data_IF_271171710306
#
_entry.id   IF_271171710306
#
_cell.length_a   1.000
_cell.length_b   1.000
_cell.length_c   1.000
_cell.angle_alpha   90.00
_cell.angle_beta   90.00
_cell.angle_gamma   90.00
#
_symmetry.space_group_name_H-M   'P 1'
#
loop_
_entity.id
_entity.type
_entity.pdbx_description
1 polymer ?
#
# COMPACT_ATOMS: atom_id res chain seq x y z
N UNK A 1 -0.89 61.52 -37.01
CA UNK A 1 -0.59 60.47 -36.67
C UNK A 1 -1.42 60.04 -35.80
N UNK A 2 -2.46 59.51 -36.42
CA UNK A 2 -3.37 58.63 -35.00
C UNK A 2 -3.15 57.88 -34.73
N UNK A 3 -3.29 58.08 -32.82
CA UNK A 3 -2.71 57.07 -31.64
C UNK A 3 -3.70 56.32 -31.67
N UNK A 4 -3.12 54.96 -31.50
CA UNK A 4 -3.50 53.68 -31.12
C UNK A 4 -4.38 53.54 -30.21
N UNK A 5 -6.00 53.07 -30.73
CA UNK A 5 -6.83 53.18 -29.27
C UNK A 5 -6.47 51.99 -27.99
N UNK A 6 -6.76 52.68 -26.96
CA UNK A 6 -6.05 51.88 -25.86
C UNK A 6 -6.53 50.79 -25.40
N UNK A 7 -8.11 50.52 -26.07
CA UNK A 7 -8.93 49.71 -25.72
C UNK A 7 -8.40 48.14 -26.90
N UNK A 8 -7.38 48.26 -27.72
CA UNK A 8 -6.64 47.66 -28.19
C UNK A 8 -5.40 46.73 -27.55
N UNK A 9 -5.11 47.05 -26.36
CA UNK A 9 -4.01 46.56 -26.11
C UNK A 9 -4.86 45.56 -24.67
N UNK A 10 -5.64 46.48 -24.63
CA UNK A 10 -6.28 45.34 -23.46
C UNK A 10 -7.44 44.20 -23.62
N UNK A 11 -7.56 44.27 -25.06
CA UNK A 11 -8.42 43.28 -25.93
C UNK A 11 -7.08 41.94 -26.21
N UNK A 12 -6.17 42.57 -26.12
CA UNK A 12 -5.38 41.68 -26.69
C UNK A 12 -4.05 40.50 -25.31
N UNK A 13 -4.32 41.26 -24.06
CA UNK A 13 -3.77 41.20 -23.03
C UNK A 13 -4.38 40.05 -22.27
N UNK A 14 -6.08 40.23 -22.73
CA UNK A 14 -7.25 39.39 -22.42
C UNK A 14 -6.95 37.87 -22.66
N UNK A 15 -6.92 37.91 -24.42
CA UNK A 15 -6.93 37.34 -25.31
C UNK A 15 -5.88 36.36 -24.99
N UNK A 16 -4.46 37.31 -24.60
CA UNK A 16 -3.21 36.17 -24.09
C UNK A 16 -2.96 35.42 -22.61
N UNK A 17 -4.17 36.12 -22.06
CA UNK A 17 -4.14 35.15 -20.68
C UNK A 17 -5.06 34.16 -20.82
N UNK A 18 -6.10 34.08 -21.79
CA UNK A 18 -6.75 33.18 -21.89
C UNK A 18 -6.42 31.96 -22.60
N UNK A 19 -5.55 32.14 -23.88
CA UNK A 19 -4.89 31.19 -24.28
C UNK A 19 -4.02 30.66 -23.47
N UNK A 20 -3.35 31.33 -22.44
CA UNK A 20 -2.31 30.56 -21.05
C UNK A 20 -2.98 29.28 -20.35
N UNK A 21 -4.43 29.70 -19.88
CA UNK A 21 -5.38 28.90 -19.21
C UNK A 21 -5.61 27.83 -19.95
N UNK A 22 -5.77 28.21 -20.98
CA UNK A 22 -6.14 26.88 -21.72
C UNK A 22 -5.18 26.01 -22.16
N UNK A 23 -4.10 26.64 -22.68
CA UNK A 23 -2.90 26.01 -22.98
C UNK A 23 -2.44 24.86 -21.77
N UNK A 24 -2.97 25.83 -20.60
CA UNK A 24 -2.45 24.89 -19.04
C UNK A 24 -3.22 23.74 -19.03
N UNK A 25 -4.98 23.69 -19.53
CA UNK A 25 -5.59 22.86 -19.24
C UNK A 25 -5.43 21.97 -20.45
N UNK A 26 -5.27 21.89 -21.56
CA UNK A 26 -5.00 21.27 -22.51
C UNK A 26 -3.49 20.36 -21.97
N UNK A 27 -3.08 21.02 -21.26
CA UNK A 27 -1.41 20.19 -21.36
C UNK A 27 -1.89 19.35 -19.58
N UNK A 28 -2.65 19.51 -19.03
CA UNK A 28 -3.31 18.52 -18.11
C UNK A 28 -4.08 17.44 -17.92
N UNK A 29 -5.11 17.94 -18.97
CA UNK A 29 -5.52 16.57 -19.91
C UNK A 29 -5.11 15.73 -20.60
N UNK A 30 -3.95 16.30 -21.24
CA UNK A 30 -2.75 15.40 -22.04
C UNK A 30 -2.12 14.97 -21.05
N UNK A 31 -1.77 14.60 -19.85
CA UNK A 31 -0.81 14.40 -18.67
C UNK A 31 -1.46 13.32 -17.89
N UNK A 32 -2.78 14.04 -17.93
CA UNK A 32 -4.00 12.91 -17.41
C UNK A 32 -3.91 11.68 -18.62
N UNK A 33 -4.66 11.68 -19.78
CA UNK A 33 -4.41 10.75 -20.23
C UNK A 33 -3.13 10.10 -20.64
N UNK A 34 -2.08 10.85 -20.94
CA UNK A 34 -0.45 9.97 -20.79
C UNK A 34 -0.37 8.90 -19.40
N UNK A 35 -0.94 9.46 -18.42
CA UNK A 35 -0.85 8.51 -17.07
C UNK A 35 -1.69 7.22 -17.25
N UNK A 36 -2.96 7.72 -17.94
CA UNK A 36 -4.09 6.44 -18.15
C UNK A 36 -3.70 5.23 -19.17
N UNK A 37 -3.30 6.52 -20.13
CA UNK A 37 -2.78 5.26 -21.18
C UNK A 37 -1.39 4.42 -20.69
N UNK A 38 -0.04 4.87 -19.54
CA UNK A 38 0.47 4.13 -19.53
C UNK A 38 0.26 3.32 -18.66
N UNK A 39 -0.82 2.89 -17.31
CA UNK A 39 -1.40 2.83 -16.29
C UNK A 39 -1.90 1.38 -17.22
N UNK A 40 -2.81 1.80 -18.35
CA UNK A 40 -3.57 0.77 -19.24
C UNK A 40 -2.65 -0.26 -20.32
N UNK A 41 -1.29 0.20 -19.93
CA UNK A 41 -0.63 -1.02 -20.70
C UNK A 41 -0.29 -2.13 -20.13
N UNK A 42 -0.64 -3.14 -20.50
CA UNK A 42 -0.67 -4.77 -19.95
C UNK A 42 1.02 -4.61 -19.85
N UNK A 43 1.65 -4.55 -18.15
CA UNK A 43 2.80 -5.13 -18.16
C UNK A 43 2.62 -6.40 -17.66
N UNK A 44 3.69 -6.99 -18.60
CA UNK A 44 4.24 -8.40 -18.83
C UNK A 44 3.68 -8.90 -16.87
N UNK A 45 3.50 -10.34 -16.53
CA UNK A 45 2.93 -10.79 -15.44
C UNK A 45 3.49 -10.62 -14.25
N UNK A 46 4.95 -9.55 -14.21
CA UNK A 46 5.59 -9.16 -13.21
C UNK A 46 4.39 -7.36 -12.79
N UNK A 47 3.67 -7.69 -12.51
CA UNK A 47 2.23 -6.61 -12.54
C UNK A 47 2.91 -5.75 -11.07
N UNK A 48 2.95 -4.64 -11.11
CA UNK A 48 3.60 -4.03 -9.62
C UNK A 48 2.15 -4.26 -8.38
N UNK A 49 2.40 -4.57 -7.50
CA UNK A 49 1.57 -4.65 -6.46
C UNK A 49 1.78 -5.83 -5.17
N UNK A 50 3.14 -6.93 -5.42
CA UNK A 50 2.42 -7.59 -4.19
C UNK A 50 3.93 -8.63 -4.54
N UNK A 51 4.90 -8.42 -4.59
CA UNK A 51 6.52 -8.20 -3.83
C UNK A 51 6.30 -8.78 -2.86
N UNK A 52 6.92 -10.11 -2.04
CA UNK A 52 6.60 -10.90 -0.91
C UNK A 52 7.87 -10.62 -0.64
N UNK A 53 8.28 -9.55 0.56
CA UNK A 53 9.71 -9.04 1.22
C UNK A 53 9.82 -9.16 1.96
N UNK A 54 10.93 -9.17 2.73
CA UNK A 54 11.26 -8.82 4.41
C UNK A 54 11.37 -7.32 4.13
N UNK A 55 11.43 -6.36 5.11
CA UNK A 55 11.87 -4.71 4.78
C UNK A 55 12.73 -4.88 5.89
N UNK A 56 14.22 -4.74 5.85
CA UNK A 56 14.87 -4.36 7.52
C UNK A 56 15.22 -3.01 6.94
N UNK A 57 14.19 -2.61 8.68
CA UNK A 57 14.42 -0.69 9.11
C UNK A 57 15.77 -0.14 9.22
N UNK A 58 16.55 -0.93 9.20
CA UNK A 58 17.76 -0.37 8.89
C UNK A 58 18.54 0.61 7.89
N UNK A 59 18.28 -0.56 6.83
CA UNK A 59 18.27 -0.13 5.45
C UNK A 59 17.12 0.12 4.33
N UNK A 60 16.58 0.13 5.22
CA UNK A 60 14.94 0.86 4.22
C UNK A 60 14.94 2.65 4.02
N UNK A 61 15.93 2.86 4.24
CA UNK A 61 16.18 5.03 4.54
C UNK A 61 15.61 4.93 3.29
N UNK A 62 15.04 6.03 3.27
CA UNK A 62 14.70 7.06 1.81
C UNK A 62 13.90 6.45 0.77
N UNK A 63 14.18 7.10 -0.62
CA UNK A 63 13.29 7.04 -1.92
C UNK A 63 13.79 6.10 -2.40
N UNK A 64 15.00 5.33 -2.52
CA UNK A 64 15.55 4.08 -2.65
C UNK A 64 15.01 2.83 -1.81
N UNK A 65 14.04 2.58 -1.88
CA UNK A 65 13.19 0.72 -1.31
C UNK A 65 14.11 -0.17 -1.76
N UNK A 66 15.16 -0.04 -2.46
CA UNK A 66 16.06 -1.28 -3.08
C UNK A 66 16.99 -1.78 -2.06
N UNK A 67 17.23 -1.08 -0.89
CA UNK A 67 18.90 -1.62 -0.12
C UNK A 67 18.06 -2.20 0.75
N UNK A 68 17.02 -1.94 1.43
CA UNK A 68 16.15 -2.59 2.57
C UNK A 68 14.91 -3.95 2.27
N UNK A 69 14.96 -4.17 0.76
CA UNK A 69 14.31 -5.28 0.50
C UNK A 69 14.80 -6.29 0.08
N UNK A 70 14.86 -7.86 1.12
CA UNK A 70 14.64 -8.72 0.62
C UNK A 70 14.20 -9.81 -0.01
N UNK A 71 14.19 -10.11 -0.90
CA UNK A 71 12.87 -10.92 -1.79
C UNK A 71 12.75 -12.46 -1.43
N UNK A 72 11.82 -12.46 -1.24
CA UNK A 72 11.26 -14.18 -0.77
C UNK A 72 10.86 -14.67 -1.81
N UNK A 73 11.82 -15.84 -2.02
CA UNK A 73 11.97 -16.76 -3.34
C UNK A 73 10.97 -18.26 -2.81
N UNK A 74 10.14 -18.86 -3.64
CA UNK A 74 9.94 -20.28 -3.51
C UNK A 74 10.87 -21.56 -3.22
N UNK A 75 12.32 -21.22 -3.52
CA UNK A 75 13.62 -21.62 -2.83
C UNK A 75 13.85 -21.39 -1.38
N UNK A 76 13.79 -21.71 -0.23
CA UNK A 76 13.97 -21.26 1.21
C UNK A 76 15.76 -21.22 1.21
N UNK A 77 16.30 -21.71 0.23
CA UNK A 77 17.93 -21.56 0.23
C UNK A 77 18.62 -20.77 -0.49
N UNK A 78 17.59 -19.85 -1.26
CA UNK A 78 18.01 -18.59 -2.12
C UNK A 78 17.13 -17.55 -1.14
N UNK A 79 16.42 -17.63 -0.53
CA UNK A 79 15.69 -16.80 0.50
C UNK A 79 16.58 -16.44 1.60
N UNK A 80 17.37 -18.05 2.31
CA UNK A 80 18.19 -17.14 3.17
C UNK A 80 19.49 -16.74 2.74
N UNK A 81 19.91 -17.24 1.24
CA UNK A 81 21.29 -16.87 1.29
C UNK A 81 21.46 -15.23 0.72
N UNK A 82 20.62 -14.63 0.76
CA UNK A 82 19.23 -13.44 0.22
C UNK A 82 19.18 -12.22 1.62
N UNK A 83 19.06 -13.17 3.05
CA UNK A 83 19.06 -12.46 3.95
C UNK A 83 20.30 -12.67 4.71
N UNK A 84 21.80 -13.92 4.16
CA UNK A 84 23.00 -13.89 4.81
C UNK A 84 23.57 -12.31 4.09
N UNK A 85 23.09 -12.15 2.94
CA UNK A 85 24.29 -11.39 1.59
C UNK A 85 23.66 -10.01 2.14
N UNK A 86 22.55 -10.06 3.06
CA UNK A 86 21.86 -8.80 2.98
C UNK A 86 22.75 -8.00 4.52
N UNK A 87 22.53 -8.74 5.04
CA UNK A 87 23.17 -8.70 6.91
C UNK A 87 24.99 -8.67 6.89
N UNK A 88 25.50 -9.34 5.96
CA UNK A 88 26.56 -8.86 5.39
C UNK A 88 27.27 -7.66 4.54
N UNK A 89 26.22 -6.95 4.07
CA UNK A 89 26.28 -5.90 3.28
C UNK A 89 27.41 -5.11 4.28
N UNK A 90 28.02 -4.08 3.10
CA UNK A 90 28.66 -3.56 4.57
C UNK A 90 27.77 -2.61 4.37
N UNK A 91 26.37 -1.90 3.84
CA UNK A 91 25.84 -0.44 4.05
C UNK A 91 24.35 -1.10 5.23
N UNK A 92 24.72 -2.45 5.64
CA UNK A 92 23.98 -2.83 6.62
C UNK A 92 24.69 -2.65 8.02
N UNK A 93 25.95 -3.18 7.81
CA UNK A 93 27.18 -2.76 9.09
C UNK A 93 27.07 -1.61 9.26
N UNK A 94 27.35 -0.22 8.47
CA UNK A 94 27.60 0.99 8.28
C UNK A 94 26.04 1.71 9.40
N UNK A 95 25.02 1.26 9.04
CA UNK A 95 23.83 1.52 9.30
C UNK A 95 23.42 0.99 10.88
N UNK A 96 23.93 -0.69 11.06
CA UNK A 96 24.11 -1.17 12.58
C UNK A 96 25.04 -0.18 13.31
N UNK A 97 26.01 0.46 12.83
CA UNK A 97 27.68 1.04 13.42
C UNK A 97 27.04 2.27 13.71
N UNK A 98 26.34 2.82 12.89
CA UNK A 98 26.21 4.36 12.76
C UNK A 98 24.63 5.07 13.89
N UNK A 99 24.02 4.34 13.91
CA UNK A 99 22.64 4.61 14.39
C UNK A 99 22.78 3.67 15.89
N UNK A 100 23.71 3.02 16.32
CA UNK A 100 23.64 2.40 17.24
C UNK A 100 22.55 1.80 18.52
N UNK A 101 21.71 0.94 17.62
CA UNK A 101 20.16 0.74 17.67
C UNK A 101 19.91 -1.00 17.06
N UNK A 102 19.28 -1.73 18.28
CA UNK A 102 19.02 -3.07 17.71
C UNK A 102 17.91 -2.37 16.34
N UNK A 103 18.05 -2.78 15.13
CA UNK A 103 17.25 -2.53 13.88
C UNK A 103 16.22 -3.86 14.12
N UNK A 104 14.77 -3.76 13.61
CA UNK A 104 14.42 -5.05 13.34
C UNK A 104 14.01 -5.37 11.79
N UNK A 105 13.66 -6.75 11.36
CA UNK A 105 13.39 -6.59 9.87
C UNK A 105 11.91 -7.34 10.24
N UNK A 106 10.67 -6.39 9.31
CA UNK A 106 9.63 -6.54 8.76
C UNK A 106 8.98 -7.76 8.39
N UNK A 107 8.68 -8.71 8.13
CA UNK A 107 8.16 -9.86 7.41
C UNK A 107 6.46 -9.61 7.09
N UNK A 108 6.64 -8.98 5.81
CA UNK A 108 5.46 -8.55 5.34
C UNK A 108 3.99 -9.73 4.50
N UNK A 109 4.73 -11.19 4.67
CA UNK A 109 3.59 -12.47 4.83
C UNK A 109 3.59 -12.30 6.23
N UNK A 110 4.00 -12.48 7.34
CA UNK A 110 3.36 -12.51 8.95
C UNK A 110 2.94 -11.52 9.71
N UNK A 111 3.41 -10.01 9.09
CA UNK A 111 3.34 -8.83 9.46
C UNK A 111 3.68 -8.96 11.09
N UNK A 112 5.27 -9.38 11.33
CA UNK A 112 5.68 -9.38 12.22
C UNK A 112 7.19 -8.56 12.58
N UNK A 113 7.41 -8.09 13.54
CA UNK A 113 8.92 -8.04 13.52
C UNK A 113 9.69 -8.67 13.98
N UNK A 114 10.81 -8.86 13.54
CA UNK A 114 12.07 -9.77 13.75
C UNK A 114 12.86 -8.81 14.48
N UNK A 115 13.02 -8.58 15.65
CA UNK A 115 14.24 -8.14 16.31
C UNK A 115 15.48 -8.60 15.64
N UNK A 116 16.88 -7.65 15.42
CA UNK A 116 17.76 -7.46 15.02
C UNK A 116 18.82 -7.57 16.42
N UNK A 117 19.89 -8.44 16.58
CA UNK A 117 20.82 -8.78 17.14
C UNK A 117 21.99 -7.35 16.55
N UNK A 118 22.95 -6.66 17.07
CA UNK A 118 23.85 -6.38 16.76
C UNK A 118 25.22 -7.76 16.34
N UNK A 119 24.69 -8.84 16.47
CA UNK A 119 25.30 -9.87 15.84
C UNK A 119 24.70 -10.56 14.72
N UNK A 120 25.32 -10.50 13.54
CA UNK A 120 24.77 -11.03 12.44
C UNK A 120 24.13 -12.54 12.16
N UNK A 121 25.21 -13.26 12.97
CA UNK A 121 24.68 -14.64 13.21
C UNK A 121 23.79 -15.13 14.07
N UNK A 122 23.50 -13.85 14.90
CA UNK A 122 22.20 -14.65 15.80
C UNK A 122 20.78 -13.94 15.18
N UNK A 123 21.48 -12.64 14.19
CA UNK A 123 19.94 -12.28 13.51
C UNK A 123 19.80 -13.56 12.53
N UNK A 124 20.68 -13.60 11.72
CA UNK A 124 20.35 -15.21 10.98
C UNK A 124 19.34 -15.96 11.64
N UNK A 125 19.53 -16.49 12.70
CA UNK A 125 19.21 -17.66 13.62
C UNK A 125 17.34 -17.16 14.03
N UNK A 126 17.88 -16.36 14.20
CA UNK A 126 16.03 -15.62 14.35
C UNK A 126 14.69 -15.42 12.87
N UNK A 127 15.98 -14.84 12.04
CA UNK A 127 14.92 -15.21 11.19
C UNK A 127 14.60 -16.48 10.03
N UNK A 128 15.68 -16.65 9.85
CA UNK A 128 15.56 -17.92 9.23
C UNK A 128 14.79 -19.15 9.83
N UNK A 129 14.62 -18.86 11.14
CA UNK A 129 13.70 -20.26 11.59
C UNK A 129 12.58 -19.36 11.27
N UNK A 130 12.06 -18.23 11.53
CA UNK A 130 10.96 -17.83 11.49
C UNK A 130 10.29 -18.02 10.21
N UNK A 131 11.14 -17.66 9.05
CA UNK A 131 10.62 -18.10 7.19
C UNK A 131 10.56 -19.43 7.21
N UNK A 132 10.90 -20.68 7.73
CA UNK A 132 10.70 -21.94 7.90
C UNK A 132 9.78 -22.56 8.58
N UNK A 133 8.88 -21.71 9.60
CA UNK A 133 7.70 -21.91 10.70
C UNK A 133 6.72 -22.52 9.71
N UNK A 134 6.12 -23.04 9.87
CA UNK A 134 5.22 -24.05 9.33
C UNK A 134 3.62 -23.18 9.22
N UNK A 135 3.51 -22.09 9.85
CA UNK A 135 2.52 -21.26 9.96
C UNK A 135 3.09 -19.92 9.00
N UNK A 136 4.58 -19.64 8.76
CA UNK A 136 5.08 -18.84 7.62
C UNK A 136 4.58 -19.22 6.41
N UNK A 137 4.72 -20.46 6.31
CA UNK A 137 4.52 -20.77 4.83
C UNK A 137 3.18 -21.47 4.11
N UNK A 138 2.00 -21.45 5.98
CA UNK A 138 0.43 -21.31 5.03
C UNK A 138 0.19 -20.00 4.96
N UNK A 139 1.17 -19.09 5.83
CA UNK A 139 0.29 -17.59 5.35
C UNK A 139 0.96 -17.39 3.79
N UNK A 140 1.98 -17.91 3.51
CA UNK A 140 2.98 -17.56 2.44
C UNK A 140 2.16 -17.93 1.29
N UNK A 141 1.92 -19.12 1.17
CA UNK A 141 0.82 -19.92 0.53
C UNK A 141 -0.69 -19.30 -0.33
N UNK A 142 -1.00 -19.11 1.14
CA UNK A 142 -2.39 -18.31 1.38
C UNK A 142 -2.34 -16.69 0.27
N UNK A 143 -0.98 -15.81 0.31
CA UNK A 143 -1.23 -15.12 0.18
C UNK A 143 -0.83 -15.11 -1.38
N UNK A 144 0.03 -16.00 -1.85
CA UNK A 144 0.31 -15.99 -3.10
C UNK A 144 -0.90 -16.52 -3.91
N UNK A 145 -2.00 -17.76 -3.15
CA UNK A 145 -2.88 -17.72 -3.89
C UNK A 145 -3.75 -17.06 -4.22
N UNK A 146 -4.10 -15.92 -2.61
CA UNK A 146 -5.09 -14.85 -3.53
C UNK A 146 -4.38 -13.87 -4.52
N UNK A 147 -3.65 -13.83 -4.48
CA UNK A 147 -2.43 -12.92 -5.75
C UNK A 147 -3.05 -12.76 -7.14
N UNK A 148 -2.55 -14.53 -7.01
CA UNK A 148 -2.93 -15.44 -8.13
C UNK A 148 -4.63 -15.31 -8.44
N UNK A 149 -5.35 -15.30 -7.83
CA UNK A 149 -6.82 -15.19 -7.66
C UNK A 149 -7.10 -13.21 -8.34
N UNK A 150 -6.21 -12.61 -7.95
CA UNK A 150 -6.50 -11.37 -8.09
C UNK A 150 -6.31 -11.06 -9.71
N UNK A 151 -5.15 -11.20 -9.87
CA UNK A 151 -4.56 -11.20 -11.44
C UNK A 151 -5.17 -12.01 -12.26
N UNK A 152 -6.14 -13.02 -12.19
CA UNK A 152 -7.00 -13.93 -13.03
C UNK A 152 -8.28 -13.25 -13.11
N UNK A 153 -8.78 -12.28 -12.15
CA UNK A 153 -10.13 -11.72 -12.10
C UNK A 153 -9.45 -10.28 -12.70
N UNK A 154 -8.23 -9.47 -12.80
CA UNK A 154 -8.19 -7.77 -13.51
C UNK A 154 -8.26 -7.68 -14.46
N UNK A 155 -8.30 -8.99 -15.33
CA UNK A 155 -8.58 -8.36 -17.14
C UNK A 155 -9.70 -7.64 -17.40
N UNK A 156 -10.57 -8.00 -16.94
CA UNK A 156 -12.05 -8.10 -17.45
C UNK A 156 -12.60 -6.18 -16.69
N UNK A 157 -12.10 -6.01 -15.40
CA UNK A 157 -12.63 -4.82 -14.72
C UNK A 157 -11.86 -3.57 -15.26
N UNK A 158 -10.82 -3.17 -15.59
CA UNK A 158 -10.35 -2.38 -15.64
C UNK A 158 -9.56 -1.96 -16.69
N UNK A 159 -10.38 -3.10 -18.28
CA UNK A 159 -10.24 -2.14 -19.65
C UNK A 159 -11.73 -1.60 -19.37
N UNK A 160 -11.36 -0.22 -19.55
CA UNK A 160 -12.60 0.70 -20.09
C UNK A 160 -12.99 -0.23 -21.37
N UNK A 161 -13.99 -0.04 -21.22
CA UNK A 161 -14.77 -0.64 -23.08
C UNK A 161 -14.24 -0.07 -23.86
N UNK A 162 -13.66 0.07 -25.16
CA UNK A 162 -13.51 0.72 -25.86
C UNK A 162 -14.40 1.99 -26.25
N UNK A 163 -15.75 1.31 -26.03
CA UNK A 163 -17.10 2.50 -25.98
C UNK A 163 -16.59 3.75 -24.65
N UNK A 164 -16.08 3.75 -24.01
CA UNK A 164 -15.99 4.47 -22.60
C UNK A 164 -14.60 5.32 -22.79
N UNK A 165 -13.77 5.09 -22.98
CA UNK A 165 -12.96 5.68 -23.91
C UNK A 165 -13.01 6.04 -25.52
N UNK A 166 -14.07 6.00 -26.33
CA UNK A 166 -13.96 7.13 -27.32
C UNK A 166 -15.06 8.07 -26.77
N UNK A 167 -16.06 7.58 -25.95
CA UNK A 167 -16.82 9.39 -25.27
C UNK A 167 -16.19 9.50 -25.01
N UNK A 168 -15.44 9.50 -24.15
CA UNK A 168 -13.84 10.58 -23.53
C UNK A 168 -13.35 11.29 -24.41
N UNK A 169 -12.49 10.42 -24.94
CA UNK A 169 -12.08 10.96 -26.45
C UNK A 169 -13.14 12.20 -27.54
N UNK A 170 -14.44 11.61 -27.85
CA UNK A 170 -15.52 12.49 -28.34
C UNK A 170 -15.63 13.70 -27.49
N UNK A 171 -15.84 13.90 -25.92
CA UNK A 171 -16.45 14.52 -25.12
C UNK A 171 -15.20 15.69 -25.28
N UNK A 172 -13.89 15.31 -24.87
CA UNK A 172 -12.35 16.57 -24.82
C UNK A 172 -12.37 16.92 -26.61
N UNK A 173 -12.60 16.44 -27.14
CA UNK A 173 -12.53 16.69 -28.81
C UNK A 173 -13.91 17.94 -29.18
N UNK A 174 -15.12 17.75 -28.75
CA UNK A 174 -16.37 18.70 -28.44
C UNK A 174 -15.70 19.86 -27.87
N UNK A 175 -15.39 19.80 -26.60
CA UNK A 175 -15.11 20.62 -25.57
C UNK A 175 -13.95 21.29 -26.08
N UNK A 176 -12.94 20.97 -27.31
CA UNK A 176 -11.62 22.04 -27.71
C UNK A 176 -12.42 22.58 -28.87
N UNK A 177 -13.64 21.67 -29.73
CA UNK A 177 -13.98 22.32 -30.60
C UNK A 177 -14.74 23.61 -30.38
N UNK A 178 -15.52 23.76 -28.82
CA UNK A 178 -16.51 24.65 -28.57
C UNK A 178 -15.72 25.78 -28.65
N UNK A 179 -15.11 25.72 -27.67
CA UNK A 179 -13.56 26.45 -27.38
C UNK A 179 -12.54 27.21 -28.24
N UNK A 180 -12.70 26.63 -29.99
CA UNK A 180 -12.42 27.32 -30.72
C UNK A 180 -10.62 26.83 -30.92
N UNK A 181 -10.30 25.94 -29.91
CA UNK A 181 -8.71 25.66 -29.98
C UNK A 181 -8.71 24.67 -31.41
N UNK A 182 -9.31 23.94 -31.51
CA UNK A 182 -9.39 22.97 -32.56
C UNK A 182 -10.07 23.76 -34.01
N UNK A 183 -9.34 23.91 -34.79
CA UNK A 183 -9.43 24.19 -36.38
C UNK A 183 -10.60 23.00 -37.19
N UNK A 184 -10.77 21.35 -36.35
CA UNK A 184 -10.26 20.28 -36.95
C UNK A 184 -10.60 19.65 -35.70
N UNK A 185 -11.19 18.25 -36.23
CA UNK A 185 -11.42 17.00 -34.84
C UNK A 185 -10.13 16.58 -34.24
N UNK A 186 -10.40 16.25 -33.11
CA UNK A 186 -9.27 15.51 -32.36
C UNK A 186 -8.33 14.89 -32.92
N UNK A 187 -8.61 13.88 -33.97
CA UNK A 187 -8.06 13.28 -34.44
C UNK A 187 -6.90 13.66 -35.40
N UNK A 188 -7.74 14.68 -36.42
CA UNK A 188 -6.58 15.79 -37.23
C UNK A 188 -5.65 16.46 -36.15
N UNK A 189 -5.69 16.70 -35.49
CA UNK A 189 -4.93 17.61 -34.42
C UNK A 189 -3.60 16.97 -34.01
N UNK A 190 -4.35 15.12 -33.94
CA UNK A 190 -3.13 14.52 -32.89
C UNK A 190 -2.65 14.01 -34.42
N UNK A 191 -2.62 13.73 -35.70
CA UNK A 191 -2.24 13.78 -36.76
C UNK A 191 -1.44 14.93 -37.18
N UNK A 192 -1.70 16.16 -36.93
CA UNK A 192 -0.73 17.44 -37.14
C UNK A 192 0.09 17.49 -35.69
N UNK A 193 0.01 17.29 -35.02
CA UNK A 193 1.26 16.86 -33.95
C UNK A 193 2.76 16.43 -34.23
N UNK A 194 1.81 14.82 -34.43
CA UNK A 194 2.96 13.96 -35.12
C UNK A 194 3.62 14.45 -36.39
N UNK A 195 2.86 14.62 -37.04
CA UNK A 195 3.67 15.02 -38.29
C UNK A 195 4.80 16.15 -38.20
N UNK A 196 4.70 17.47 -36.99
CA UNK A 196 5.37 18.20 -36.80
C UNK A 196 6.38 17.41 -35.58
N UNK A 197 6.53 16.19 -34.68
CA UNK A 197 7.41 15.89 -33.54
C UNK A 197 8.46 15.12 -34.82
N UNK A 198 7.97 14.61 -36.05
CA UNK A 198 9.07 13.61 -36.84
C UNK A 198 9.62 14.91 -37.43
N UNK A 199 9.04 16.35 -37.93
CA UNK A 199 9.58 17.14 -38.71
C UNK A 199 11.00 18.00 -37.84
N UNK A 200 10.72 18.02 -36.71
CA UNK A 200 11.49 18.33 -35.73
C UNK A 200 12.85 17.44 -35.40
N UNK A 201 12.24 15.76 -35.61
CA UNK A 201 13.38 14.80 -35.91
C UNK A 201 14.52 15.09 -36.59
N UNK A 202 13.40 14.99 -38.06
CA UNK A 202 14.69 15.33 -39.26
C UNK A 202 15.29 16.92 -39.21
N UNK A 203 14.91 18.06 -39.02
CA UNK A 203 15.65 19.12 -38.46
C UNK A 203 16.51 19.04 -37.15
N UNK A 204 16.44 18.05 -36.10
CA UNK A 204 17.80 17.88 -35.27
C UNK A 204 19.07 16.77 -35.89
N UNK A 205 18.62 16.68 -37.21
CA UNK A 205 19.86 15.69 -37.23
C UNK A 205 21.12 16.70 -38.36
N UNK A 206 20.42 18.19 -38.83
CA UNK A 206 21.29 18.48 -40.27
C UNK A 206 21.91 19.79 -39.55
N UNK A 207 22.64 19.58 -38.68
CA UNK A 207 23.88 20.48 -38.31
C UNK A 207 24.98 19.91 -38.04
N UNK A 208 26.21 19.96 -38.60
CA UNK A 208 27.72 19.39 -38.61
C UNK A 208 27.96 17.84 -39.27
N UNK A 209 28.35 18.09 -41.06
CA UNK A 209 29.42 17.28 -41.21
C UNK A 209 29.41 18.22 -42.34
N UNK A 210 30.66 19.11 -42.33
CA UNK A 210 31.58 19.56 -43.30
C UNK A 210 31.82 18.18 -44.63
N UNK A 211 31.08 17.98 -45.41
CA UNK A 211 32.14 16.94 -46.23
C UNK A 211 31.98 17.31 -47.50
N UNK A 212 33.40 17.84 -48.00
CA UNK A 212 33.99 18.00 -49.62
C UNK A 212 33.09 16.97 -50.27
N UNK A 213 32.62 17.68 -51.77
CA UNK A 213 32.01 16.78 -52.99
C UNK A 213 32.95 16.24 -53.60
N UNK A 214 32.21 15.44 -54.36
CA UNK A 214 32.95 15.44 -55.56
C UNK A 214 32.31 16.08 -57.10
N UNK A 215 33.21 15.44 -58.32
CA UNK A 215 32.78 16.96 -59.33
C UNK A 215 31.25 16.29 -60.30
N UNK A 216 30.90 17.75 -60.53
CA UNK A 216 30.16 17.66 -62.08
C UNK A 216 30.51 16.18 -63.08
N UNK A 217 29.22 15.45 -63.27
CA UNK A 217 29.72 14.99 -64.96
C UNK A 217 28.50 15.06 -65.43
N UNK A 218 28.31 15.34 -66.98
CA UNK A 218 27.41 15.54 -67.70
C UNK A 218 26.39 14.62 -67.86
N UNK A 219 25.04 15.82 -68.73
CA UNK A 219 23.91 15.24 -69.67
C UNK A 219 24.42 13.76 -69.96
N UNK A 220 23.12 12.68 -70.06
CA UNK A 220 22.66 12.82 -71.15
C UNK A 220 21.16 12.08 -71.31
N UNK A 221 20.44 12.79 -72.49
CA UNK A 221 19.13 12.28 -72.71
C UNK A 221 18.38 10.82 -72.93
N UNK A 222 17.44 10.07 -72.31
CA UNK A 222 16.21 10.08 -73.42
C UNK A 222 15.49 9.29 -72.74
N UNK A 223 14.39 9.82 -73.45
CA UNK A 223 13.27 9.08 -73.90
C UNK A 223 11.31 8.90 -73.26
N UNK A 224 10.96 9.73 -73.49
CA UNK A 224 9.37 9.29 -73.82
C UNK A 224 8.99 7.97 -74.10
N UNK A 225 7.74 7.64 -73.60
CA UNK A 225 6.64 6.71 -74.22
C UNK A 225 5.26 6.11 -73.12
N UNK A 226 4.55 6.46 -73.58
CA UNK A 226 2.96 6.50 -73.12
C UNK A 226 3.07 4.59 -72.45
N UNK A 227 2.12 4.48 -72.11
CA UNK A 227 0.73 3.78 -71.67
C UNK A 227 -0.42 4.31 -71.33
N UNK A 228 -1.49 3.82 -71.63
CA UNK A 228 -3.26 4.23 -70.85
C UNK A 228 -3.62 3.26 -70.02
N UNK A 229 -4.53 3.72 -69.45
CA UNK A 229 -6.04 3.06 -69.07
C UNK A 229 -5.98 2.20 -67.93
N UNK A 230 -6.45 3.07 -67.12
CA UNK A 230 -7.88 1.89 -66.37
C UNK A 230 -8.17 2.17 -65.37
N UNK A 231 -9.67 2.75 -66.06
CA UNK A 231 -11.18 3.40 -64.77
C UNK A 231 -11.07 2.31 -63.00
N UNK A 232 -12.22 2.95 -62.28
CA UNK A 232 -12.12 3.14 -61.26
C UNK A 232 -13.35 1.40 -60.36
N UNK A 233 -12.90 0.68 -59.69
CA UNK A 233 -13.63 -0.05 -58.84
C UNK A 233 -14.44 0.16 -57.53
N UNK A 234 -15.52 1.08 -57.26
CA UNK A 234 -16.51 0.82 -56.41
C UNK A 234 -16.24 0.22 -55.00
N UNK A 235 -16.67 1.24 -53.91
CA UNK A 235 -17.02 1.03 -52.57
C UNK A 235 -18.18 0.09 -53.16
N UNK A 236 -18.11 -0.91 -51.42
CA UNK A 236 -19.05 -2.10 -51.35
C UNK A 236 -19.55 -1.42 -49.57
N UNK A 237 -20.87 -1.24 -49.55
CA UNK A 237 -21.19 -0.80 -47.75
C UNK A 237 -21.07 -2.44 -46.96
N UNK A 238 -21.01 -2.01 -45.60
CA UNK A 238 -21.37 -3.34 -44.70
C UNK A 238 -22.16 -2.83 -44.16
N UNK A 239 -23.71 -2.97 -44.62
CA UNK A 239 -24.80 -3.08 -44.10
C UNK A 239 -25.68 -4.26 -44.21
N UNK A 240 -25.23 -5.56 -43.73
CA UNK A 240 -26.40 -6.58 -44.16
C UNK A 240 -26.48 -7.24 -42.99
N UNK A 241 -27.65 -7.39 -41.86
CA UNK A 241 -27.26 -8.24 -40.57
C UNK A 241 -28.55 -9.50 -41.66
N UNK A 242 -27.99 -10.64 -40.76
CA UNK A 242 -29.43 -11.99 -40.48
C UNK A 242 -29.89 -11.70 -39.43
N UNK A 243 -31.15 -11.82 -39.55
CA UNK A 243 -32.18 -11.66 -38.33
C UNK A 243 -32.49 -13.69 -38.27
N UNK A 244 -33.64 -13.27 -37.13
CA UNK A 244 -34.08 -14.36 -36.26
C UNK A 244 -33.59 -15.64 -35.78
N UNK A 245 -33.76 -15.61 -34.73
CA UNK A 245 -34.91 -17.16 -34.30
C UNK A 245 -35.31 -16.84 -32.90
N UNK A 246 -37.08 -16.47 -32.55
CA UNK A 246 -37.61 -16.32 -31.73
C UNK A 246 -38.15 -18.01 -31.37
N UNK A 247 -37.78 -18.44 -29.70
CA UNK A 247 -38.48 -19.58 -29.40
C UNK A 247 -39.02 -19.09 -27.92
N UNK A 248 -40.84 -19.32 -28.02
CA UNK A 248 -41.73 -18.89 -27.23
C UNK A 248 -42.01 -20.00 -26.35
N UNK A 249 -42.07 -20.28 -25.37
CA UNK A 249 -42.88 -20.59 -24.21
C UNK A 249 -42.34 -21.93 -23.27
N UNK A 250 -42.51 -22.57 -22.13
CA UNK A 250 -43.71 -22.68 -21.67
C UNK A 250 -43.40 -22.35 -19.70
N UNK A 251 -44.24 -21.95 -18.74
CA UNK A 251 -44.92 -21.95 -17.77
C UNK A 251 -44.48 -23.08 -17.15
N UNK A 252 -44.28 -23.88 -15.76
CA UNK A 252 -44.89 -24.15 -14.78
C UNK A 252 -44.59 -23.84 -13.53
N UNK A 253 -45.77 -23.88 -12.95
CA UNK A 253 -45.64 -23.61 -11.24
C UNK A 253 -45.77 -24.80 -10.53
N UNK A 254 -44.94 -24.06 -9.24
CA UNK A 254 -45.06 -25.35 -7.98
C UNK A 254 -44.12 -26.30 -7.57
N UNK A 255 -43.62 -26.38 -6.68
CA UNK A 255 -43.94 -27.52 -5.62
C UNK A 255 -42.80 -26.76 -4.06
N UNK A 256 -43.54 -26.59 -2.82
CA UNK A 256 -42.89 -26.89 -2.13
C UNK A 256 -42.76 -28.28 -1.55
N UNK A 257 -41.69 -28.24 -1.07
CA UNK A 257 -41.20 -30.13 -0.10
C UNK A 257 -40.15 -29.43 0.91
N UNK A 258 -41.18 -29.45 2.91
CA UNK A 258 -40.85 -29.38 3.51
C UNK A 258 -40.19 -30.95 3.46
N UNK A 259 -39.41 -31.40 3.95
CA UNK A 259 -39.24 -32.79 4.60
C UNK A 259 -38.61 -32.87 5.73
N UNK A 260 -38.71 -33.13 6.52
CA UNK A 260 -37.86 -33.68 8.25
C UNK A 260 -36.95 -34.53 7.26
N UNK A 261 -35.96 -34.88 7.50
CA UNK A 261 -35.10 -35.85 8.12
C UNK A 261 -34.55 -36.18 9.32
N UNK A 262 -35.54 -36.68 10.54
CA UNK A 262 -35.25 -37.23 11.72
C UNK A 262 -34.71 -38.62 11.12
N UNK A 263 -33.11 -39.16 11.94
CA UNK A 263 -32.72 -40.13 11.34
C UNK A 263 -31.66 -40.53 12.69
N UNK A 264 -31.65 -41.67 13.36
CA UNK A 264 -31.48 -41.82 14.14
C UNK A 264 -30.35 -42.07 15.48
N UNK A 265 -30.05 -42.02 16.48
CA UNK A 265 -29.32 -42.61 17.81
C UNK A 265 -28.55 -43.22 17.36
N UNK A 266 -27.29 -43.90 17.49
CA UNK A 266 -26.50 -45.29 18.07
C UNK A 266 -25.82 -44.74 19.11
N UNK A 267 -26.40 -45.12 19.94
CA UNK A 267 -25.26 -44.97 21.20
C UNK A 267 -24.19 -46.10 21.11
N UNK A 268 -23.10 -45.46 20.89
CA UNK A 268 -22.01 -46.17 20.91
C UNK A 268 -20.83 -46.01 22.85
N UNK A 269 -21.66 -46.58 23.34
CA UNK A 269 -20.30 -46.74 24.43
C UNK A 269 -19.45 -47.31 24.27
N UNK A 270 -18.21 -46.48 24.32
CA UNK A 270 -17.13 -46.73 24.19
C UNK A 270 -15.64 -46.39 25.35
N UNK A 271 -15.67 -47.32 26.20
CA UNK A 271 -14.69 -46.97 27.19
C UNK A 271 -13.36 -46.81 26.82
N UNK A 272 -12.92 -45.71 26.48
CA UNK A 272 -11.47 -45.34 26.26
C UNK A 272 -10.53 -45.45 27.42
N UNK A 273 -10.01 -46.57 27.55
CA UNK A 273 -8.50 -46.60 28.91
C UNK A 273 -7.82 -45.83 28.21
N UNK A 274 -7.29 -44.47 29.37
CA UNK A 274 -6.38 -44.83 29.88
C UNK A 274 -4.83 -45.20 29.91
N UNK A 275 -4.06 -45.61 29.02
CA UNK A 275 -2.89 -46.28 29.16
C UNK A 275 -1.68 -45.86 28.94
N UNK A 276 -0.82 -45.53 29.82
CA UNK A 276 1.09 -45.31 29.49
C UNK A 276 1.00 -43.60 29.60
N UNK A 277 1.21 -42.75 31.08
CA UNK A 277 2.35 -42.03 30.77
C UNK A 277 3.14 -42.71 31.79
N UNK A 278 4.37 -42.87 31.57
CA UNK A 278 5.62 -43.24 31.99
C UNK A 278 5.96 -42.33 32.72
N UNK A 279 6.60 -42.06 34.11
CA UNK A 279 7.21 -41.12 34.85
C UNK A 279 8.67 -41.09 34.50
N UNK A 280 8.83 -39.73 34.57
CA UNK A 280 10.34 -39.19 34.53
C UNK A 280 10.80 -39.15 35.65
N UNK A 281 11.59 -40.53 35.48
CA UNK A 281 12.35 -40.47 37.00
C UNK A 281 13.98 -39.60 36.42
N UNK A 282 13.99 -38.55 37.06
CA UNK A 282 15.15 -37.35 37.31
C UNK A 282 16.30 -38.01 37.83
N UNK A 283 17.56 -38.44 37.82
CA UNK A 283 18.50 -39.12 38.95
C UNK A 283 18.98 -37.98 39.63
N UNK A 284 19.14 -38.66 41.11
CA UNK A 284 19.91 -38.09 42.42
C UNK A 284 21.01 -36.99 42.34
N UNK A 285 21.41 -36.20 42.11
CA UNK A 285 22.69 -35.73 42.42
C UNK A 285 23.31 -36.34 43.70
N UNK A 286 24.29 -36.75 43.51
CA UNK A 286 24.90 -37.02 44.86
C UNK A 286 25.94 -36.07 45.36
N UNK A 287 26.01 -35.97 46.74
CA UNK A 287 27.16 -35.00 47.03
C UNK A 287 28.23 -35.81 47.74
N UNK A 288 29.80 -35.71 47.06
CA UNK A 288 30.92 -35.66 47.77
C UNK A 288 31.96 -34.76 47.02
N UNK A 289 32.14 -34.06 47.77
CA UNK A 289 32.91 -33.92 49.07
C UNK A 289 34.75 -33.81 48.28
N UNK A 290 35.02 -32.91 48.03
CA UNK A 290 36.74 -33.03 48.32
C UNK A 290 37.27 -31.66 47.20
N UNK A 291 37.89 -30.84 47.86
CA UNK A 291 38.77 -29.92 49.15
C UNK A 291 39.50 -28.69 48.44
N UNK A 292 39.63 -27.99 49.33
CA UNK A 292 40.57 -27.30 49.66
C UNK A 292 41.17 -26.33 47.73
N UNK A 293 40.59 -24.95 47.80
CA UNK A 293 42.21 -23.90 48.00
C UNK A 293 41.58 -22.47 48.21
N UNK A 294 42.26 -21.90 49.25
CA UNK A 294 42.27 -20.81 49.72
C UNK A 294 42.55 -19.60 48.81
N UNK A 295 41.63 -18.43 48.79
CA UNK A 295 42.01 -17.27 48.62
C UNK A 295 41.31 -16.25 49.48
N UNK A 296 41.82 -15.04 49.93
CA UNK A 296 41.50 -14.11 51.39
C UNK A 296 40.84 -13.36 50.57
N UNK A 297 40.17 -13.34 51.57
CA UNK A 297 38.23 -12.28 51.40
C UNK A 297 39.60 -10.61 51.96
N UNK A 298 39.11 -9.70 51.44
CA UNK A 298 39.01 -8.63 51.68
C UNK A 298 38.42 -7.38 51.86
N UNK A 299 36.87 -7.28 52.49
CA UNK A 299 35.72 -6.78 52.38
C UNK A 299 35.27 -6.46 53.37
N UNK A 300 35.09 -5.33 53.56
CA UNK A 300 34.74 -3.97 54.65
C UNK A 300 33.52 -4.31 54.84
N UNK A 301 32.99 -4.38 55.85
CA UNK A 301 31.64 -4.68 55.95
C UNK A 301 30.83 -2.83 56.02
N UNK A 302 30.08 -2.81 55.09
CA UNK A 302 28.77 -1.65 55.23
C UNK A 302 28.30 -1.70 55.88
N UNK A 303 28.18 -0.73 57.28
CA UNK A 303 26.89 -0.17 57.98
C UNK A 303 25.69 -0.11 57.63
N UNK A 304 25.05 -0.71 58.58
CA UNK A 304 23.92 -0.86 58.77
C UNK A 304 23.07 0.71 58.83
N UNK A 305 22.19 1.29 57.76
CA UNK A 305 21.71 2.77 57.60
C UNK A 305 20.22 2.56 57.89
N UNK A 306 19.86 2.01 59.11
CA UNK A 306 18.47 2.01 58.99
C UNK A 306 17.72 3.61 58.84
N UNK A 307 16.99 4.09 57.76
CA UNK A 307 16.57 5.06 57.63
C UNK A 307 14.45 4.93 57.97
N UNK A 308 14.44 5.27 59.06
CA UNK A 308 12.68 5.62 59.15
C UNK A 308 12.07 6.45 57.95
N UNK A 309 11.24 5.63 57.24
CA UNK A 309 9.84 6.00 56.41
C UNK A 309 8.19 5.93 57.39
N UNK A 310 8.23 7.04 57.43
CA UNK A 310 7.39 7.61 58.02
C UNK A 310 5.86 7.21 56.90
N UNK A 311 4.81 6.46 57.36
CA UNK A 311 3.82 6.13 56.19
C UNK A 311 3.22 7.38 55.97
N UNK A 312 3.15 7.13 54.24
CA UNK A 312 2.31 8.59 53.62
C UNK A 312 0.56 8.39 54.19
N UNK A 313 0.09 9.76 54.54
CA UNK A 313 -1.43 9.77 54.73
C UNK A 313 -2.08 9.59 53.46
N UNK A 314 -3.33 8.22 53.73
CA UNK A 314 -4.23 8.04 53.11
C UNK A 314 -5.42 8.44 52.63
N UNK A 315 -4.99 9.35 51.54
CA UNK A 315 -5.90 9.93 51.08
C UNK A 315 -5.39 10.81 49.72
N UNK A 316 -5.09 10.16 48.37
CA UNK A 316 -4.51 10.89 47.37
C UNK A 316 -4.62 10.04 46.74
N UNK A 317 -5.91 9.96 45.50
CA UNK A 317 -5.72 9.60 44.49
C UNK A 317 -4.38 9.25 43.37
N UNK A 318 -4.37 8.05 42.83
CA UNK A 318 -3.20 7.69 42.22
C UNK A 318 -3.26 8.88 41.05
N UNK A 319 -2.54 9.86 40.79
CA UNK A 319 -2.35 10.45 39.64
C UNK A 319 -1.55 9.43 38.62
N UNK A 320 -2.32 8.82 37.95
CA UNK A 320 -1.07 8.04 36.57
C UNK A 320 -0.53 8.85 36.30
N UNK A 321 1.16 8.74 36.17
CA UNK A 321 1.82 8.79 35.34
C UNK A 321 1.70 8.33 34.12
N UNK A 322 0.88 9.63 33.45
CA UNK A 322 1.17 9.12 32.03
C UNK A 322 2.36 9.05 31.38
N UNK A 323 1.68 8.19 29.83
CA UNK A 323 2.98 8.04 29.25
C UNK A 323 3.95 9.19 29.10
N UNK A 324 5.23 8.38 27.98
CA UNK A 324 6.32 8.98 27.57
C UNK A 324 6.15 9.95 26.91
N UNK A 325 4.79 10.55 26.80
CA UNK A 325 4.36 12.04 25.43
C UNK A 325 3.79 12.72 26.41
N UNK A 326 4.65 13.81 27.20
CA UNK A 326 4.41 15.30 27.85
C UNK A 326 3.07 15.84 27.00
N UNK A 327 2.22 16.60 27.79
CA UNK A 327 0.95 17.43 27.49
C UNK A 327 1.41 18.11 26.32
N UNK A 328 3.08 18.37 25.55
CA UNK A 328 3.20 18.89 24.46
C UNK A 328 3.32 18.37 23.74
N UNK A 329 3.43 17.12 23.87
CA UNK A 329 3.68 16.22 22.65
C UNK A 329 2.48 15.33 21.72
N UNK A 330 1.55 15.47 22.56
CA UNK A 330 0.56 15.48 21.21
C UNK A 330 0.52 15.12 20.30
N UNK A 331 -0.01 14.27 19.49
CA UNK A 331 0.01 14.01 18.44
C UNK A 331 -0.72 15.32 17.54
N UNK A 332 -0.13 16.63 16.49
CA UNK A 332 -1.10 17.25 16.30
C UNK A 332 -1.92 17.04 15.24
N UNK A 333 -2.11 15.73 14.75
CA UNK A 333 -2.95 14.72 13.53
C UNK A 333 -4.10 14.32 14.37
N UNK A 334 -5.25 14.12 13.64
CA UNK A 334 -6.55 13.88 14.57
C UNK A 334 -6.11 12.39 14.80
N UNK A 335 -6.39 11.90 15.68
CA UNK A 335 -6.57 9.90 16.27
C UNK A 335 -7.47 9.88 17.43
N UNK A 336 -7.57 8.54 17.65
CA UNK A 336 -7.94 7.73 18.62
C UNK A 336 -7.22 7.19 19.38
N UNK A 337 -6.98 7.16 20.51
CA UNK A 337 -6.38 6.72 21.98
C UNK A 337 -7.01 6.34 22.68
N UNK A 338 -6.03 4.92 22.61
CA UNK A 338 -6.88 3.10 23.20
C UNK A 338 -6.55 3.48 25.10
N UNK A 339 -7.61 3.64 25.88
CA UNK A 339 -7.38 4.05 27.02
C UNK A 339 -6.36 2.66 27.89
N UNK A 340 -6.73 1.35 27.36
CA UNK A 340 -6.16 0.40 27.57
C UNK A 340 -4.74 0.13 27.30
N UNK A 341 -4.46 0.49 26.19
CA UNK A 341 -2.92 1.00 25.91
C UNK A 341 -1.93 2.00 25.76
N UNK A 342 -2.62 3.07 25.96
CA UNK A 342 -2.22 4.00 26.30
C UNK A 342 -1.43 4.84 24.98
N UNK A 343 -2.20 4.09 23.84
CA UNK A 343 -1.87 3.98 22.20
C UNK A 343 -2.36 5.18 21.44
N UNK A 344 -1.65 6.14 20.95
CA UNK A 344 -2.72 7.03 19.95
C UNK A 344 -2.59 6.03 18.26
N UNK A 345 -3.90 5.80 17.73
CA UNK A 345 -3.99 5.43 16.61
C UNK A 345 -4.38 6.59 15.69
N UNK A 346 -3.42 6.91 14.51
CA UNK A 346 -3.57 7.74 13.95
C UNK A 346 -5.20 7.73 12.44
N UNK A 347 -5.97 8.93 12.46
CA UNK A 347 -7.15 8.85 12.02
C UNK A 347 -6.14 9.26 10.08
N UNK A 348 -7.07 8.40 9.20
CA UNK A 348 -6.53 9.21 8.20
C UNK A 348 -7.40 8.94 7.06
N UNK A 349 -7.49 9.91 5.81
CA UNK A 349 -8.45 9.60 5.33
C UNK A 349 -8.70 8.56 4.39
N UNK A 350 -8.03 7.56 4.32
CA UNK A 350 -8.21 5.72 4.14
C UNK A 350 -9.25 4.60 5.49
N UNK A 351 -9.90 5.38 5.05
CA UNK A 351 -10.82 4.25 6.34
C UNK A 351 -10.10 3.18 6.86
N UNK A 352 -10.30 2.48 5.27
CA UNK A 352 -9.54 0.85 5.48
C UNK A 352 -8.48 0.55 6.21
N UNK A 353 -7.50 1.96 6.21
CA UNK A 353 -6.13 1.55 6.87
C UNK A 353 -6.27 1.71 8.04
N UNK A 354 -7.18 3.09 8.66
CA UNK A 354 -7.09 3.40 10.19
C UNK A 354 -7.79 1.86 10.71
N UNK A 355 -9.01 1.05 10.09
CA UNK A 355 -9.61 -0.43 10.66
C UNK A 355 -8.50 -0.95 10.79
N UNK A 356 -7.86 -1.47 9.57
CA UNK A 356 -6.69 -2.11 9.62
C UNK A 356 -5.69 -2.17 10.70
N UNK A 357 -5.39 -1.20 11.09
CA UNK A 357 -4.34 -0.80 12.53
C UNK A 357 -5.24 -1.10 13.43
N UNK A 358 -6.47 -0.66 13.44
CA UNK A 358 -7.07 -0.56 14.72
C UNK A 358 -7.81 -2.27 14.92
N UNK A 359 -7.84 -3.12 14.10
CA UNK A 359 -8.04 -4.27 13.94
C UNK A 359 -6.65 -4.66 14.73
N UNK A 360 -5.68 -4.68 14.20
CA UNK A 360 -4.11 -4.97 14.65
C UNK A 360 -3.70 -5.03 15.51
N UNK A 361 -4.02 -3.80 16.19
CA UNK A 361 -3.95 -3.21 17.39
C UNK A 361 -4.68 -4.18 18.73
N UNK A 362 -6.02 -4.12 18.59
CA UNK A 362 -6.68 -4.57 19.60
C UNK A 362 -6.67 -6.40 19.59
N UNK A 363 -6.27 -7.02 18.27
CA UNK A 363 -5.72 -7.89 18.00
C UNK A 363 -4.74 -8.86 18.88
N UNK A 364 -3.18 -7.44 18.98
CA UNK A 364 -2.38 -7.53 19.62
C UNK A 364 -1.94 -7.84 20.99
N UNK A 365 -1.15 -9.25 21.33
CA UNK A 365 -0.95 -9.57 22.83
C UNK A 365 -0.58 -8.63 23.86
N UNK A 366 -0.13 -7.05 23.35
CA UNK A 366 -0.28 -6.20 24.40
C UNK A 366 -1.76 -5.59 24.81
N UNK A 367 -2.19 -5.28 23.63
CA UNK A 367 -3.66 -5.74 24.04
C UNK A 367 -4.24 -6.37 24.80
N UNK A 368 -4.09 -7.39 24.64
CA UNK A 368 -5.48 -8.27 25.30
C UNK A 368 -4.17 -8.34 26.21
N UNK A 369 -3.36 -8.43 27.07
CA UNK A 369 -2.79 -8.59 28.00
C UNK A 369 -3.20 -7.40 28.86
N UNK A 370 -2.85 -6.27 28.39
CA UNK A 370 -3.43 -4.79 29.10
C UNK A 370 -4.83 -4.83 29.73
N UNK A 371 -5.62 -5.53 28.61
CA UNK A 371 -7.51 -5.54 29.11
C UNK A 371 -7.43 -6.74 30.32
N UNK A 372 -6.55 -7.84 30.14
CA UNK A 372 -6.91 -8.59 31.16
C UNK A 372 -6.36 -7.71 32.75
N UNK A 373 -5.61 -7.52 32.62
CA UNK A 373 -4.40 -6.62 33.74
C UNK A 373 -5.41 -5.21 34.02
N UNK A 374 -6.44 -4.51 33.11
CA UNK A 374 -6.84 -3.47 33.77
C UNK A 374 -7.92 -3.32 34.44
N UNK A 375 -8.01 -3.09 35.60
CA UNK A 375 -9.11 -2.83 36.75
C UNK A 375 -9.76 -1.84 36.42
N UNK A 376 -9.55 -1.22 35.23
CA UNK A 376 -10.64 0.04 34.52
C UNK A 376 -11.96 -0.52 34.56
N UNK A 377 -12.96 0.01 35.31
CA UNK A 377 -14.36 -0.73 34.77
C UNK A 377 -15.05 -0.21 33.21
N UNK A 378 -14.12 0.91 32.70
CA UNK A 378 -14.35 1.22 31.66
C UNK A 378 -14.01 1.15 30.56
N UNK A 379 -13.98 0.70 29.75
CA UNK A 379 -12.93 0.13 28.14
C UNK A 379 -13.57 1.09 27.11
N UNK A 380 -12.35 2.23 26.62
CA UNK A 380 -12.77 2.94 25.94
C UNK A 380 -11.88 3.62 24.95
N UNK A 381 -11.84 4.14 23.55
CA UNK A 381 -11.57 4.54 23.11
C UNK A 381 -11.70 6.33 23.04
N UNK A 382 -10.60 7.28 22.96
CA UNK A 382 -10.97 8.96 23.20
C UNK A 382 -10.73 9.21 22.14
N UNK A 383 -11.62 9.74 20.84
CA UNK A 383 -11.63 10.62 19.78
C UNK A 383 -10.88 12.10 20.24
N UNK A 384 -9.70 11.96 19.11
CA UNK A 384 -9.28 13.65 19.75
C UNK A 384 -9.93 14.43 18.96
N UNK A 385 -10.88 14.50 17.81
CA UNK A 385 -11.52 15.51 17.25
C UNK A 385 -12.91 15.72 18.43
N UNK A 386 -14.03 14.95 18.17
CA UNK A 386 -14.76 14.82 19.11
C UNK A 386 -14.65 14.97 20.99
N UNK A 387 -13.94 15.25 21.20
CA UNK A 387 -13.10 14.65 23.08
C UNK A 387 -14.06 14.07 23.11
N UNK A 388 -14.51 12.60 22.65
CA UNK A 388 -15.94 11.84 23.51
C UNK A 388 -15.18 10.74 23.22
N UNK A 389 -15.65 9.80 24.57
CA UNK A 389 -15.48 8.48 24.44
C UNK A 389 -16.58 7.70 24.23
N UNK A 390 -15.91 6.58 23.06
CA UNK A 390 -16.07 5.28 22.61
C UNK A 390 -16.35 4.10 23.42
N UNK A 391 -17.45 3.71 23.70
CA UNK A 391 -17.36 2.95 24.53
C UNK A 391 -16.54 1.39 24.11
N UNK A 392 -15.98 0.61 24.51
CA UNK A 392 -15.28 -0.42 23.73
C UNK A 392 -15.59 -2.14 24.43
N UNK A 393 -16.39 -2.53 23.56
CA UNK A 393 -16.74 -4.40 24.31
C UNK A 393 -15.91 -5.03 24.94
N UNK A 394 -16.11 -6.35 25.31
CA UNK A 394 -15.42 -7.28 25.73
C UNK A 394 -15.36 -8.16 24.14
N UNK A 395 -16.37 -7.73 23.39
CA UNK A 395 -16.48 -8.32 22.02
C UNK A 395 -15.50 -7.54 21.01
N UNK A 396 -14.41 -7.95 20.42
CA UNK A 396 -13.39 -7.05 19.39
C UNK A 396 -14.74 -6.54 18.09
N UNK A 397 -15.28 -7.38 17.84
CA UNK A 397 -16.26 -7.07 16.41
C UNK A 397 -17.37 -5.30 16.37
N UNK A 398 -17.65 -5.68 18.04
CA UNK A 398 -18.64 -4.72 18.83
C UNK A 398 -17.81 -3.46 18.76
N UNK A 399 -16.70 -3.49 19.45
CA UNK A 399 -15.73 -2.51 19.62
C UNK A 399 -15.72 -1.74 18.37
N UNK A 400 -15.24 -1.99 17.34
CA UNK A 400 -14.99 -2.21 16.27
C UNK A 400 -16.36 -1.17 15.34
N UNK A 401 -17.20 -2.03 15.71
CA UNK A 401 -18.65 -1.44 14.94
C UNK A 401 -18.99 -0.09 15.39
N UNK A 402 -18.94 0.20 17.17
CA UNK A 402 -18.97 1.55 17.73
C UNK A 402 -18.00 2.73 17.51
N UNK A 403 -16.75 2.06 17.31
CA UNK A 403 -15.71 3.05 16.53
C UNK A 403 -16.29 3.36 15.19
N UNK A 404 -16.81 2.55 14.40
CA UNK A 404 -17.22 2.57 12.84
C UNK A 404 -19.00 3.56 13.38
N UNK A 405 -19.77 3.35 13.59
CA UNK A 405 -20.50 4.19 13.76
C UNK A 405 -20.18 5.78 14.28
N UNK A 406 -19.56 6.03 15.28
CA UNK A 406 -18.89 6.67 15.39
C UNK A 406 -18.14 7.61 14.41
N UNK A 407 -17.07 7.39 13.58
CA UNK A 407 -16.30 7.42 12.60
C UNK A 407 -17.34 8.63 11.06
N UNK A 408 -18.78 7.35 11.14
CA UNK A 408 -19.53 7.75 10.35
C UNK A 408 -20.20 9.37 11.02
N UNK A 409 -20.61 9.70 12.34
CA UNK A 409 -21.17 10.17 12.82
C UNK A 409 -20.89 11.53 12.43
N UNK A 410 -21.62 12.48 12.06
CA UNK A 410 -22.12 13.67 11.32
C UNK A 410 -21.01 15.14 12.11
N UNK A 411 -21.69 14.63 13.60
CA UNK A 411 -20.80 15.77 14.60
C UNK A 411 -18.88 15.33 14.28
N UNK A 412 -19.12 14.01 13.91
CA UNK A 412 -17.28 13.89 14.22
C UNK A 412 -16.82 14.11 12.40
N UNK A 413 -17.30 13.90 11.64
CA UNK A 413 -17.48 13.96 10.43
C UNK A 413 -16.92 15.81 9.64
N UNK A 414 -18.28 16.86 10.41
CA UNK A 414 -17.56 17.93 10.27
C UNK A 414 -16.71 18.33 10.84
N UNK A 415 -16.58 18.01 12.33
CA UNK A 415 -15.37 18.44 13.47
C UNK A 415 -13.99 17.89 12.69
N UNK A 416 -14.13 16.90 11.65
CA UNK A 416 -12.55 15.94 11.54
C UNK A 416 -11.98 17.00 10.28
N UNK A 417 -12.72 17.39 9.32
CA UNK A 417 -13.14 18.19 8.23
C UNK A 417 -12.85 19.10 8.32
N UNK A 418 -13.34 20.48 9.55
CA UNK A 418 -12.48 21.15 10.11
C UNK A 418 -11.62 21.56 10.55
N UNK A 419 -10.97 20.42 11.28
CA UNK A 419 -9.88 20.69 11.81
C UNK A 419 -8.44 20.30 10.42
N UNK A 420 -8.73 19.54 9.26
CA UNK A 420 -8.11 19.31 8.13
C UNK A 420 -7.93 20.38 7.98
N UNK A 421 -8.92 21.21 6.80
CA UNK A 421 -9.01 22.55 6.40
C UNK A 421 -8.13 23.65 7.85
N UNK A 422 -8.23 23.46 8.71
CA UNK A 422 -7.37 23.92 9.93
C UNK A 422 -5.91 23.62 9.87
N UNK A 423 -5.74 22.55 9.89
CA UNK A 423 -4.38 22.23 9.11
C UNK A 423 -3.59 22.50 7.73
N UNK A 424 -4.14 22.81 6.58
CA UNK A 424 -3.85 22.83 5.64
C UNK A 424 -3.91 24.32 5.19
N UNK A 425 -4.90 25.61 6.74
CA UNK A 425 -4.38 26.73 6.29
C UNK A 425 -3.06 26.96 7.15
N UNK A 426 -2.70 26.30 8.16
CA UNK A 426 -1.13 26.38 8.46
C UNK A 426 -0.34 26.08 7.95
#
# INVERSE_FOLDING_TARGET
>A
MSFPDPLVDEVISSGKKQLSEMSYFIDTIKNTLKVLRESSKAKAPSGPGYDLYLKCSLCYVGESFQNGKIELCDDDRSTARDIEQHLSSKEHHKNVNEMRKPGYITCMICDCDIELSYDNFISQNMIIPHIRELDHEAKHAKVKSNIRKYVDVEPSSYQLMPSEMGEMEHAVSSLSMKVGILKGSFSDFMKQQKAREEEERFNVGGNESQFQGPPAMETHHYHEGNFDDSYPKKRADPFNKPATKRVDHYNASSRNRNDHFNGPFMKGSGSFKNQHSKPFNSPAFNKERSSSNQFQAGYKPKRDMQHNYSAPPFNQQPQMKVSKFGPNNRPKRPHVWCNICMCPIMLEADRTKVFKVLSSHMKGVKHCFNQENSHSKSKYFFCSVCQCKILMSHDYDTSLKNLDSHLDGIVHIERFTQDEISFALE
#
